data_IF_325918921306
#
_entry.id   IF_325918921306
#
_cell.length_a   1.000
_cell.length_b   1.000
_cell.length_c   1.000
_cell.angle_alpha   90.00
_cell.angle_beta   90.00
_cell.angle_gamma   90.00
#
_symmetry.space_group_name_H-M   'P 1'
#
loop_
_entity.id
_entity.type
_entity.pdbx_description
1 polymer ?
#
# COMPACT_ATOMS: atom_id res chain seq x y z
N UNK A 1 -7.15 -44.89 -17.17
CA UNK A 1 -8.35 -43.65 -17.31
C UNK A 1 -8.26 -42.99 -15.74
N UNK A 2 -8.21 -43.71 -14.55
CA UNK A 2 -8.23 -42.59 -13.71
C UNK A 2 -6.57 -42.28 -13.53
N UNK A 3 -5.72 -42.69 -13.37
CA UNK A 3 -4.33 -42.55 -13.38
C UNK A 3 -4.11 -41.50 -14.41
N UNK A 4 -4.41 -40.84 -15.69
CA UNK A 4 -4.83 -40.12 -16.37
C UNK A 4 -5.69 -38.74 -16.08
N UNK A 5 -6.37 -39.21 -15.30
CA UNK A 5 -7.46 -38.12 -14.37
C UNK A 5 -6.55 -37.48 -13.75
N UNK A 6 -5.88 -38.26 -12.44
CA UNK A 6 -5.27 -37.19 -11.78
C UNK A 6 -3.50 -36.71 -12.52
N UNK A 7 -2.93 -36.94 -13.44
CA UNK A 7 -2.12 -36.94 -13.73
C UNK A 7 -2.63 -35.11 -14.57
N UNK A 8 -3.49 -35.28 -15.57
CA UNK A 8 -4.30 -33.73 -15.87
C UNK A 8 -4.43 -32.89 -14.42
N UNK A 9 -4.74 -33.39 -13.50
CA UNK A 9 -5.54 -32.58 -12.44
C UNK A 9 -3.76 -31.83 -11.50
N UNK A 10 -3.08 -32.72 -11.78
CA UNK A 10 -1.70 -32.29 -10.98
C UNK A 10 -1.07 -31.31 -12.02
N UNK A 11 -1.20 -31.45 -13.33
CA UNK A 11 -0.83 -30.44 -14.08
C UNK A 11 -1.23 -29.34 -14.37
N UNK A 12 -2.66 -29.33 -14.34
CA UNK A 12 -3.60 -28.25 -13.93
C UNK A 12 -3.44 -27.41 -12.90
N UNK A 13 -3.12 -28.00 -11.61
CA UNK A 13 -2.33 -27.41 -10.43
C UNK A 13 -1.37 -26.97 -10.39
N UNK A 14 -0.53 -27.59 -11.35
CA UNK A 14 0.73 -26.97 -11.55
C UNK A 14 1.14 -25.95 -12.12
N UNK A 15 0.51 -25.64 -13.46
CA UNK A 15 0.32 -24.96 -14.17
C UNK A 15 -0.08 -23.52 -13.23
N UNK A 16 -1.32 -23.64 -12.72
CA UNK A 16 -2.06 -22.46 -11.78
C UNK A 16 -1.15 -21.95 -10.95
N UNK A 17 -0.19 -22.81 -10.73
CA UNK A 17 0.75 -22.43 -9.24
C UNK A 17 1.96 -21.89 -9.57
N UNK A 18 2.78 -21.94 -11.09
CA UNK A 18 3.50 -21.12 -11.77
C UNK A 18 2.85 -19.78 -12.60
N UNK A 19 1.86 -20.19 -13.23
CA UNK A 19 0.94 -18.95 -13.32
C UNK A 19 0.84 -17.47 -11.94
N UNK A 20 0.28 -18.23 -11.05
CA UNK A 20 0.25 -17.30 -9.94
C UNK A 20 1.97 -17.00 -9.52
N UNK A 21 2.53 -17.15 -9.51
CA UNK A 21 3.64 -17.11 -8.92
C UNK A 21 5.00 -16.43 -9.78
N UNK A 22 4.82 -16.45 -10.30
CA UNK A 22 5.36 -15.86 -11.79
C UNK A 22 5.09 -14.94 -13.16
N UNK A 23 3.77 -15.17 -13.50
CA UNK A 23 3.01 -14.74 -14.59
C UNK A 23 2.11 -13.40 -13.99
N UNK A 24 1.07 -13.49 -13.26
CA UNK A 24 0.23 -12.59 -12.65
C UNK A 24 1.03 -11.39 -12.49
N UNK A 25 1.76 -11.69 -11.85
CA UNK A 25 2.24 -9.57 -11.67
C UNK A 25 2.76 -9.51 -12.59
N UNK A 26 3.22 -9.80 -14.21
CA UNK A 26 3.30 -9.42 -15.24
C UNK A 26 1.87 -8.67 -15.74
N UNK A 27 1.45 -9.79 -15.74
CA UNK A 27 -0.03 -9.04 -17.13
C UNK A 27 -1.05 -8.08 -15.48
N UNK A 28 -1.01 -8.15 -14.60
CA UNK A 28 -1.93 -7.90 -13.74
C UNK A 28 -0.99 -7.00 -13.11
N UNK A 29 -1.78 -5.67 -12.56
CA UNK A 29 -0.69 -4.41 -11.52
C UNK A 29 -1.12 -5.06 -9.72
N UNK A 30 0.02 -5.39 -9.41
CA UNK A 30 0.41 -6.01 -7.94
C UNK A 30 -0.43 -5.30 -7.24
N UNK A 31 -1.37 -5.77 -6.54
CA UNK A 31 -2.34 -6.04 -5.29
C UNK A 31 -3.05 -4.14 -5.68
N UNK A 32 -3.44 -3.95 -7.11
CA UNK A 32 -3.96 -2.24 -7.58
C UNK A 32 -4.82 -1.94 -6.73
N UNK A 33 -5.55 -0.95 -6.05
CA UNK A 33 -6.50 -0.65 -5.50
C UNK A 33 -7.17 0.70 -5.03
N UNK A 34 -8.37 1.20 -4.95
CA UNK A 34 -9.02 2.42 -4.58
C UNK A 34 -8.91 2.83 -3.05
N UNK A 35 -7.89 3.76 -2.92
CA UNK A 35 -8.37 4.00 -1.48
C UNK A 35 -9.55 5.16 -1.01
N UNK A 36 -8.70 5.89 -2.42
CA UNK A 36 -10.28 7.26 -2.27
C UNK A 36 -11.07 7.39 -3.75
N UNK A 37 -12.01 7.21 -4.07
CA UNK A 37 -12.38 7.17 -5.40
C UNK A 37 -11.68 8.83 -5.93
N UNK A 38 -10.91 8.53 -7.35
CA UNK A 38 -10.11 9.48 -7.98
C UNK A 38 -9.16 10.41 -7.19
N UNK A 39 -8.87 9.89 -5.97
CA UNK A 39 -7.93 11.33 -5.33
C UNK A 39 -6.77 9.92 -4.60
N UNK A 40 -6.94 8.78 -4.08
CA UNK A 40 -6.20 8.09 -3.45
C UNK A 40 -5.95 6.38 -4.11
N UNK A 41 -4.64 6.44 -4.85
CA UNK A 41 -4.78 4.41 -5.23
C UNK A 41 -3.66 4.10 -4.07
N UNK A 42 -3.66 2.24 -4.56
CA UNK A 42 -2.26 1.95 -4.20
C UNK A 42 -2.11 0.89 -4.87
N UNK A 43 -1.00 0.69 -4.56
CA UNK A 43 -0.11 -0.96 -5.35
C UNK A 43 1.18 -1.22 -4.42
N UNK A 44 1.42 -2.50 -4.91
CA UNK A 44 2.60 -3.05 -5.23
C UNK A 44 3.41 -2.18 -5.99
N UNK A 45 4.74 -2.59 -5.93
CA UNK A 45 5.77 -1.96 -7.12
C UNK A 45 5.44 -2.69 -8.55
N UNK A 46 4.95 -1.68 -9.65
CA UNK A 46 4.74 -1.87 -10.53
C UNK A 46 5.43 -2.62 -11.65
N UNK A 47 5.62 -3.07 -12.89
CA UNK A 47 6.26 -3.26 -13.83
C UNK A 47 6.17 -1.34 -14.62
N UNK A 48 7.40 -1.37 -15.35
CA UNK A 48 6.94 0.23 -15.78
C UNK A 48 5.84 0.06 -16.82
N UNK A 49 5.78 -1.34 -17.36
CA UNK A 49 4.61 -1.04 -18.56
C UNK A 49 3.25 -0.65 -18.26
N UNK A 50 3.33 -1.39 -16.70
CA UNK A 50 2.22 -1.55 -15.95
C UNK A 50 2.01 0.00 -15.45
N UNK A 51 3.09 0.60 -14.96
CA UNK A 51 3.14 1.72 -13.87
C UNK A 51 2.45 2.86 -15.19
N UNK A 52 3.42 3.06 -16.62
CA UNK A 52 3.51 4.01 -17.20
C UNK A 52 1.58 3.92 -17.87
N UNK A 53 0.76 2.71 -17.87
CA UNK A 53 -0.58 2.38 -18.22
C UNK A 53 -1.41 2.90 -17.24
N UNK A 54 -1.24 2.30 -15.59
CA UNK A 54 -2.06 3.35 -14.44
C UNK A 54 -1.90 4.74 -14.24
N UNK A 55 -0.09 5.39 -14.61
CA UNK A 55 -0.36 7.10 -14.74
C UNK A 55 -1.12 7.43 -15.20
N UNK A 56 -1.17 7.07 -16.79
CA UNK A 56 -2.17 7.43 -18.02
C UNK A 56 -3.96 7.29 -17.69
N UNK A 57 -3.66 6.19 -17.07
CA UNK A 57 -5.39 6.00 -17.01
C UNK A 57 -6.04 6.51 -15.55
N UNK A 58 -5.42 6.74 -14.93
CA UNK A 58 -5.81 7.43 -13.49
C UNK A 58 -5.21 8.82 -13.55
N UNK A 59 -4.97 9.22 -14.50
CA UNK A 59 -4.11 10.99 -13.84
C UNK A 59 -3.37 11.22 -13.23
N UNK A 60 -2.60 10.08 -12.42
CA UNK A 60 -2.02 10.29 -11.04
C UNK A 60 -0.57 11.32 -11.25
N UNK A 61 -0.84 12.65 -10.66
CA UNK A 61 -0.09 13.27 -9.98
C UNK A 61 1.35 13.32 -9.14
N UNK A 62 1.40 12.48 -8.33
CA UNK A 62 1.66 12.52 -7.24
C UNK A 62 1.82 11.05 -7.06
N UNK A 63 3.50 10.31 -6.34
CA UNK A 63 4.09 9.25 -5.99
C UNK A 63 4.01 9.25 -4.57
N UNK A 64 3.87 8.70 -3.72
CA UNK A 64 4.46 8.12 -2.28
C UNK A 64 4.88 6.50 -2.17
N UNK A 65 5.82 6.93 -2.29
CA UNK A 65 7.07 5.67 -1.98
C UNK A 65 7.08 5.38 -0.72
N UNK A 66 6.61 3.95 -0.51
CA UNK A 66 7.27 3.32 1.61
C UNK A 66 8.94 2.15 1.37
N UNK A 67 9.56 2.76 0.32
CA UNK A 67 10.56 2.03 -0.28
C UNK A 67 11.93 2.56 -0.48
N UNK A 68 12.91 2.64 0.50
CA UNK A 68 14.27 3.33 -0.03
C UNK A 68 14.42 2.64 -1.52
N UNK A 69 15.10 3.95 -1.74
CA UNK A 69 15.82 4.05 -3.57
C UNK A 69 16.80 2.77 -3.81
N UNK A 70 16.44 2.42 -4.68
CA UNK A 70 16.93 0.86 -5.54
C UNK A 70 17.40 1.02 -6.50
N UNK A 71 18.66 1.54 -6.70
CA UNK A 71 18.95 1.73 -7.84
C UNK A 71 19.81 0.46 -8.88
N UNK A 72 19.34 0.26 -9.59
CA UNK A 72 19.99 -0.86 -10.68
C UNK A 72 18.72 -2.15 -10.53
N UNK A 73 17.90 -2.08 -9.51
CA UNK A 73 16.43 -2.53 -10.03
C UNK A 73 15.48 -2.36 -11.14
N UNK A 74 14.95 -2.69 -12.20
CA UNK A 74 14.29 -2.53 -13.57
C UNK A 74 12.86 -2.14 -13.43
N UNK A 75 12.33 -2.40 -12.14
CA UNK A 75 10.86 -1.65 -12.07
C UNK A 75 11.46 -0.33 -11.32
N UNK A 76 12.10 -0.06 -10.04
CA UNK A 76 12.93 1.12 -9.91
C UNK A 76 13.17 1.74 -10.60
N UNK A 77 14.03 1.86 -11.43
CA UNK A 77 14.32 2.66 -12.84
C UNK A 77 13.41 3.28 -14.25
N UNK A 78 12.47 1.83 -14.25
CA UNK A 78 11.29 2.21 -15.02
C UNK A 78 10.08 3.27 -14.27
N UNK A 79 10.02 3.21 -13.07
CA UNK A 79 9.37 4.19 -12.52
C UNK A 79 9.79 5.80 -12.77
N UNK A 80 11.25 5.96 -11.75
CA UNK A 80 11.89 6.58 -12.31
C UNK A 80 11.92 7.44 -13.38
N UNK A 81 12.38 6.74 -14.64
CA UNK A 81 12.16 7.33 -15.92
C UNK A 81 11.04 8.07 -16.35
N UNK A 82 9.54 7.33 -15.83
CA UNK A 82 8.09 7.56 -16.35
C UNK A 82 7.54 8.85 -15.67
N UNK A 83 8.31 9.00 -14.21
CA UNK A 83 8.35 9.83 -13.46
C UNK A 83 8.35 11.24 -13.77
N UNK A 84 9.85 11.47 -14.30
CA UNK A 84 10.69 12.38 -14.92
C UNK A 84 9.73 12.62 -16.46
N UNK A 85 9.57 11.78 -17.03
CA UNK A 85 9.31 12.26 -18.40
C UNK A 85 7.35 12.77 -18.13
N UNK A 86 6.69 12.65 -17.08
CA UNK A 86 5.74 13.20 -17.38
C UNK A 86 5.25 14.37 -15.80
N UNK A 87 6.40 14.34 -15.38
CA UNK A 87 6.66 15.86 -14.42
C UNK A 87 5.53 15.35 -12.76
N UNK A 88 5.86 14.42 -12.82
CA UNK A 88 5.12 13.24 -11.88
C UNK A 88 5.73 13.51 -10.30
N UNK A 89 5.45 14.32 -9.43
CA UNK A 89 6.06 13.96 -7.97
C UNK A 89 5.87 13.27 -7.31
N UNK A 90 7.34 13.02 -6.65
CA UNK A 90 7.57 11.65 -5.94
C UNK A 90 7.90 12.22 -4.40
N UNK A 91 7.72 11.46 -3.78
CA UNK A 91 7.81 11.49 -2.17
C UNK A 91 8.38 10.59 -1.87
N UNK A 92 9.46 9.83 -0.70
CA UNK A 92 9.85 9.17 -0.05
C UNK A 92 10.02 9.23 1.19
N UNK A 93 8.91 8.01 1.59
CA UNK A 93 8.78 8.03 3.35
C UNK A 93 9.31 6.44 3.74
N UNK A 94 10.46 5.70 3.79
CA UNK A 94 11.02 4.51 3.62
C UNK A 94 10.85 3.84 5.25
N UNK A 95 9.92 2.70 4.94
CA UNK A 95 9.44 1.99 5.87
C UNK A 95 10.17 0.35 5.86
N UNK A 96 10.31 -0.05 7.05
CA UNK A 96 10.80 -1.75 7.40
C UNK A 96 9.91 -2.37 6.24
N UNK A 97 10.11 -3.69 5.82
CA UNK A 97 9.82 -4.88 4.98
C UNK A 97 8.54 -5.62 5.62
N UNK A 98 8.24 -5.03 6.66
CA UNK A 98 7.49 -5.53 7.52
C UNK A 98 5.99 -4.96 7.90
N UNK A 99 7.00 -3.43 7.55
CA UNK A 99 5.50 -2.53 7.74
C UNK A 99 5.83 -1.67 9.17
N UNK A 100 6.66 -1.92 10.06
CA UNK A 100 7.25 -1.36 10.79
C UNK A 100 7.93 0.00 10.59
N UNK A 101 8.67 0.24 11.66
CA UNK A 101 9.27 1.52 11.14
C UNK A 101 9.51 2.69 11.80
N UNK A 102 9.85 3.90 11.56
CA UNK A 102 9.66 5.37 11.66
C UNK A 102 8.13 6.10 11.68
N UNK A 103 7.88 5.97 13.10
CA UNK A 103 6.47 6.56 12.96
C UNK A 103 6.34 8.15 12.39
N UNK A 104 7.33 8.49 12.16
CA UNK A 104 7.66 9.94 11.84
C UNK A 104 7.32 9.82 10.02
N UNK A 105 7.85 8.86 9.47
CA UNK A 105 7.15 8.70 8.24
C UNK A 105 6.06 8.10 7.96
N UNK A 106 5.81 7.23 8.74
CA UNK A 106 3.64 6.82 8.86
C UNK A 106 3.20 8.70 8.77
N UNK A 107 3.69 9.31 9.73
CA UNK A 107 2.62 10.62 9.87
C UNK A 107 3.40 11.41 8.30
N UNK A 108 4.12 11.85 7.90
CA UNK A 108 4.72 12.48 6.50
C UNK A 108 4.27 11.80 5.40
N UNK A 109 4.10 9.78 5.25
CA UNK A 109 2.89 9.95 4.24
C UNK A 109 1.36 9.89 4.06
N UNK A 110 1.28 9.71 5.80
CA UNK A 110 -0.51 10.38 5.69
C UNK A 110 -0.66 11.79 5.19
N UNK A 111 0.28 12.93 6.02
CA UNK A 111 0.07 14.03 5.91
C UNK A 111 -0.18 14.01 4.04
N UNK A 112 1.13 13.76 2.98
CA UNK A 112 1.03 14.23 2.15
C UNK A 112 0.08 13.20 1.33
N UNK A 113 -0.74 12.07 1.56
CA UNK A 113 -1.77 11.85 0.53
C UNK A 113 -3.02 12.82 1.32
N UNK A 114 -3.70 13.11 2.67
CA UNK A 114 -4.45 14.32 2.80
C UNK A 114 -4.01 15.44 2.00
N UNK A 115 -2.59 16.01 2.23
CA UNK A 115 -2.33 17.20 1.33
C UNK A 115 -2.81 17.27 -0.36
N UNK A 116 -2.56 15.75 -0.81
CA UNK A 116 -3.23 15.52 -2.66
C UNK A 116 -4.50 15.89 -2.25
N UNK A 117 -5.01 15.18 -1.52
CA UNK A 117 -6.91 15.27 -1.35
C UNK A 117 -7.02 16.56 -1.85
N UNK A 118 -6.87 17.14 -0.85
CA UNK A 118 -7.15 18.62 -0.33
C UNK A 118 -6.90 19.61 -1.70
N UNK A 119 -5.68 19.13 -2.27
CA UNK A 119 -4.75 19.99 -3.13
C UNK A 119 -5.78 19.63 -4.71
N UNK A 120 -6.70 18.77 -4.87
CA UNK A 120 -7.38 18.09 -5.87
C UNK A 120 -6.37 16.84 -6.67
N UNK A 121 -4.70 16.60 -5.96
CA UNK A 121 -3.89 15.91 -7.03
C UNK A 121 -4.78 14.42 -6.98
N UNK A 122 -4.28 13.76 -7.81
CA UNK A 122 -4.33 12.21 -7.43
C UNK A 122 -3.16 11.76 -7.17
N UNK A 123 -2.99 10.89 -6.19
CA UNK A 123 -1.89 10.06 -5.83
C UNK A 123 -1.85 8.47 -5.53
N UNK A 124 -0.55 8.19 -6.05
CA UNK A 124 -0.44 6.42 -5.57
C UNK A 124 0.40 6.39 -4.41
N UNK A 125 -0.27 5.34 -3.48
CA UNK A 125 1.23 5.17 -2.32
C UNK A 125 1.35 3.65 -3.21
N UNK A 126 2.66 3.21 -2.14
CA UNK A 126 3.14 1.70 -2.98
C UNK A 126 4.13 1.67 -2.07
N UNK A 127 4.66 0.26 -1.84
CA UNK A 127 5.93 -0.44 -1.77
C UNK A 127 5.96 -1.67 -2.33
N UNK A 128 7.09 -2.53 -2.08
CA UNK A 128 7.31 -3.59 -2.89
C UNK A 128 6.05 -4.92 -2.77
N UNK A 129 5.41 -5.19 -1.97
CA UNK A 129 4.54 -5.75 -2.19
C UNK A 129 2.99 -5.40 -2.01
N UNK A 130 3.13 -3.76 -1.37
CA UNK A 130 1.89 -3.71 -1.68
C UNK A 130 0.91 -4.00 -0.39
N UNK A 131 1.76 -4.50 0.71
CA UNK A 131 0.97 -5.38 1.49
C UNK A 131 1.61 -4.46 2.99
N UNK A 132 2.14 -4.89 3.66
CA UNK A 132 2.94 -4.29 4.82
C UNK A 132 2.82 -2.92 4.98
N UNK A 133 3.82 -2.29 4.26
CA UNK A 133 4.15 -0.86 4.37
C UNK A 133 2.70 -0.18 4.00
N UNK A 134 2.55 -0.35 2.77
CA UNK A 134 1.22 0.49 2.25
C UNK A 134 0.04 -0.15 3.12
N UNK A 135 -0.34 -1.39 3.50
CA UNK A 135 -1.48 -1.38 4.37
C UNK A 135 -1.38 -0.76 5.68
N UNK A 136 -0.20 -0.72 6.76
CA UNK A 136 -0.01 -0.18 7.64
C UNK A 136 -0.67 1.53 7.60
N UNK A 137 0.02 2.35 6.42
CA UNK A 137 -0.58 3.70 6.25
C UNK A 137 -1.58 3.61 5.92
N UNK A 138 -2.57 2.87 4.82
CA UNK A 138 -3.77 3.51 4.52
C UNK A 138 -4.47 2.78 5.68
N UNK A 139 -3.96 1.95 6.47
CA UNK A 139 -5.12 1.27 7.57
C UNK A 139 -5.17 2.54 8.78
N UNK A 140 -3.88 3.03 8.82
CA UNK A 140 -3.54 4.10 9.79
C UNK A 140 -4.21 5.26 9.37
N UNK A 141 -4.49 5.64 7.58
CA UNK A 141 -5.24 6.93 7.22
C UNK A 141 -6.45 7.00 7.45
N UNK A 142 -7.06 5.68 7.57
CA UNK A 142 -8.21 5.11 7.22
C UNK A 142 -8.96 5.92 8.53
N UNK A 143 -8.54 5.01 9.65
CA UNK A 143 -8.99 5.44 11.13
C UNK A 143 -8.93 6.57 11.61
N UNK A 144 -7.77 6.97 11.49
CA UNK A 144 -7.64 8.67 12.11
C UNK A 144 -7.54 9.82 10.64
N UNK A 145 -7.35 9.61 9.73
CA UNK A 145 -8.33 10.75 9.07
C UNK A 145 -9.36 11.05 8.37
N UNK A 146 -10.01 9.85 8.05
CA UNK A 146 -11.27 9.45 7.56
C UNK A 146 -12.54 8.69 7.96
N UNK A 147 -11.84 8.34 9.68
CA UNK A 147 -12.97 8.13 10.71
C UNK A 147 -13.52 6.54 10.06
N UNK A 148 -12.81 5.75 9.57
CA UNK A 148 -13.64 4.83 9.20
C UNK A 148 -13.23 3.57 10.52
N UNK A 149 -14.12 2.54 10.60
CA UNK A 149 -14.49 1.20 11.19
C UNK A 149 -13.06 0.77 11.43
N UNK A 150 -11.99 0.50 12.69
CA UNK A 150 -10.41 -0.28 12.71
C UNK A 150 -11.29 -1.90 12.23
N UNK A 151 -12.20 -2.04 12.16
CA UNK A 151 -12.64 -3.78 11.84
C UNK A 151 -13.04 -3.87 10.48
N UNK A 152 -13.28 -2.86 9.49
CA UNK A 152 -12.78 -1.87 8.03
C UNK A 152 -11.47 -1.70 7.55
N UNK A 153 -11.04 -1.32 8.36
CA UNK A 153 -9.56 -1.16 7.74
C UNK A 153 -9.11 -2.22 7.85
N UNK A 154 -8.81 -3.30 8.76
CA UNK A 154 -8.05 -4.51 9.10
C UNK A 154 -8.29 -5.50 7.66
N UNK A 155 -9.82 -5.63 8.19
CA UNK A 155 -10.06 -6.35 6.35
C UNK A 155 -9.81 -5.55 5.05
N UNK A 156 -9.86 -4.31 4.86
CA UNK A 156 -8.92 -3.82 3.73
C UNK A 156 -7.97 -4.48 3.76
N UNK A 157 -6.57 -4.27 4.91
CA UNK A 157 -5.30 -4.69 4.79
C UNK A 157 -5.41 -6.38 4.20
N UNK A 158 -6.23 -7.09 4.85
CA UNK A 158 -6.65 -8.46 4.35
C UNK A 158 -6.41 -8.63 2.88
N UNK A 159 -7.70 -7.74 2.58
CA UNK A 159 -8.19 -7.82 1.02
C UNK A 159 -6.68 -7.75 0.31
N UNK A 160 -6.28 -6.81 0.64
CA UNK A 160 -4.29 -6.57 0.04
C UNK A 160 -3.60 -7.56 0.27
N UNK A 161 -3.54 -8.73 1.02
CA UNK A 161 -2.65 -9.75 1.04
C UNK A 161 -1.57 -9.76 2.64
N UNK A 162 -2.44 -9.04 3.48
CA UNK A 162 -1.85 -9.15 5.05
C UNK A 162 -2.36 -10.33 5.38
N UNK A 163 -1.36 -10.97 6.13
CA UNK A 163 -1.74 -12.32 6.74
C UNK A 163 -1.37 -11.92 8.59
N UNK A 164 -2.18 -12.04 9.92
CA UNK A 164 -1.60 -12.25 11.22
C UNK A 164 -0.43 -12.99 11.31
N UNK A 165 -0.73 -14.41 11.20
CA UNK A 165 0.35 -15.49 11.06
C UNK A 165 1.94 -15.02 10.12
N UNK A 166 1.83 -14.43 9.21
CA UNK A 166 2.71 -14.01 8.16
C UNK A 166 3.49 -12.88 8.88
N UNK A 167 2.59 -12.11 9.34
CA UNK A 167 3.16 -10.54 9.88
C UNK A 167 2.35 -9.95 10.76
N UNK A 168 2.94 -10.60 12.37
CA UNK A 168 2.27 -10.77 13.70
C UNK A 168 2.08 -9.28 14.16
N UNK A 169 3.39 -8.68 13.94
CA UNK A 169 3.70 -7.33 14.69
C UNK A 169 3.20 -6.11 14.09
N UNK A 170 2.60 -6.27 13.04
CA UNK A 170 2.75 -4.64 12.23
C UNK A 170 1.35 -4.01 13.30
N UNK A 171 0.22 -4.69 13.55
CA UNK A 171 -1.29 -3.91 14.06
C UNK A 171 -0.36 -3.79 15.53
N UNK A 172 0.23 -4.82 16.84
CA UNK A 172 0.58 -4.08 17.62
C UNK A 172 1.41 -3.01 17.43
N UNK A 173 2.17 -2.83 16.82
CA UNK A 173 3.24 -1.50 16.42
C UNK A 173 2.63 -0.60 15.61
N UNK A 174 1.14 -0.70 15.41
CA UNK A 174 0.64 0.47 14.82
C UNK A 174 -0.01 0.81 16.07
N UNK A 175 -0.82 -0.27 16.73
CA UNK A 175 -1.58 0.33 17.86
C UNK A 175 -0.51 1.06 18.78
N UNK A 176 0.09 0.74 19.32
CA UNK A 176 1.40 0.86 20.72
C UNK A 176 2.19 2.33 19.99
N UNK A 177 1.61 3.15 18.76
CA UNK A 177 2.37 4.01 18.27
C UNK A 177 0.89 4.97 17.93
N UNK A 178 -0.23 4.72 17.87
CA UNK A 178 -1.03 5.82 17.57
C UNK A 178 -1.45 7.06 18.53
N UNK A 179 -0.84 7.11 19.50
CA UNK A 179 -1.11 8.08 19.98
C UNK A 179 0.08 9.29 19.90
N UNK A 180 1.21 8.89 19.29
CA UNK A 180 2.51 9.38 18.84
C UNK A 180 1.85 10.17 17.52
N UNK A 181 1.09 9.06 16.48
CA UNK A 181 0.87 9.04 14.80
C UNK A 181 -0.32 10.67 15.22
N UNK A 182 -1.21 10.35 15.92
CA UNK A 182 -1.98 10.51 16.20
C UNK A 182 -1.74 12.43 16.36
N UNK A 183 -0.85 12.49 17.56
CA UNK A 183 -0.24 14.12 18.52
C UNK A 183 0.50 14.56 17.08
N UNK A 184 0.91 13.76 15.89
CA UNK A 184 2.22 14.59 14.86
C UNK A 184 1.15 14.63 13.46
N UNK A 185 0.09 13.89 13.51
CA UNK A 185 -1.61 14.68 12.68
C UNK A 185 -1.89 15.97 12.99
N UNK A 186 -2.02 16.09 14.20
CA UNK A 186 -2.75 17.34 14.91
C UNK A 186 -1.84 18.39 15.12
N UNK A 187 -0.05 18.26 14.83
CA UNK A 187 0.75 19.10 15.33
C UNK A 187 0.89 19.80 13.61
N UNK A 188 0.66 19.33 12.57
CA UNK A 188 1.05 19.03 11.52
C UNK A 188 -0.63 19.79 10.63
N UNK A 189 -1.25 19.77 11.63
CA UNK A 189 -3.15 20.44 11.33
C UNK A 189 -3.64 19.41 9.76
N UNK A 190 -3.47 17.92 10.43
CA UNK A 190 -4.15 16.95 9.23
C UNK A 190 -5.69 17.14 10.37
N UNK A 191 -5.52 16.82 11.92
CA UNK A 191 -6.52 16.57 12.63
C UNK A 191 -6.80 17.90 13.65
N UNK A 192 -7.75 18.24 13.65
CA UNK A 192 -8.46 19.54 14.72
C UNK A 192 -8.17 18.65 16.21
N UNK A 193 -8.51 17.63 16.56
CA UNK A 193 -7.93 17.26 17.88
C UNK A 193 -8.20 15.59 18.17
N UNK A 194 -8.10 15.28 18.96
CA UNK A 194 -7.90 13.97 19.07
C UNK A 194 -8.81 13.12 19.05
N UNK A 195 -8.67 11.91 18.96
CA UNK A 195 -9.88 10.80 18.50
C UNK A 195 -10.50 10.28 20.11
N UNK A 196 -11.60 9.84 20.65
CA UNK A 196 -11.82 9.61 21.75
C UNK A 196 -13.10 8.88 21.54
N UNK A 197 -13.10 7.35 21.78
CA UNK A 197 -12.09 6.77 22.20
C UNK A 197 -10.72 6.36 20.85
N UNK A 198 -9.70 6.25 21.02
CA UNK A 198 -8.74 5.78 20.06
C UNK A 198 -9.25 4.54 19.40
N UNK A 199 -8.98 4.83 18.34
CA UNK A 199 -9.46 3.78 17.01
C UNK A 199 -8.74 2.55 16.73
N UNK A 200 -8.49 1.47 18.22
CA UNK A 200 -7.44 0.66 18.09
C UNK A 200 -7.42 -0.55 17.14
N UNK A 201 -6.85 -0.98 16.15
CA UNK A 201 -6.71 -1.80 15.44
C UNK A 201 -6.41 -3.08 16.41
N UNK A 202 -8.01 -3.93 15.74
CA UNK A 202 -7.97 -5.59 15.87
C UNK A 202 -7.09 -6.65 15.48
N UNK A 203 -6.62 -6.88 16.42
CA UNK A 203 -5.29 -7.96 16.25
C UNK A 203 -5.59 -9.60 15.71
N UNK A 204 -6.82 -10.16 15.82
CA UNK A 204 -7.35 -10.74 15.60
C UNK A 204 -8.91 -10.58 15.21
N UNK A 205 -9.50 -11.24 13.74
CA UNK A 205 -10.58 -10.97 13.17
C UNK A 205 -10.78 -11.93 12.14
#
# INVERSE_FOLDING_TARGET
MVIEIILWLFLLFLLGYLFDKYIKWYLFPKRWGVVEANAIFRSGQLTPIQFKKQVKKCNIDVIVSLLDPLPGNVNYEGEQKIIKENGIEQFVYPLLGDGTGDIFQYASAICKLHECVRNGKVVLIHCAAGTQRTGGVVASYRILVQGKSPIEAVHEMKRYGWRWHKNPILIPFINDHLNQLEDLLIERNILDRASHPMPVLPTKI
#
